data_IF_316657691855
#
_entry.id   IF_316657691855
#
_cell.length_a   1.000
_cell.length_b   1.000
_cell.length_c   1.000
_cell.angle_alpha   90.00
_cell.angle_beta   90.00
_cell.angle_gamma   90.00
#
_symmetry.space_group_name_H-M   'P 1'
#
loop_
_entity.id
_entity.type
_entity.pdbx_description
1 polymer ?
#
# COMPACT_ATOMS: atom_id res chain seq x y z
N UNK A 1 15.79 11.28 -3.13
CA UNK A 1 16.02 10.57 -2.84
C UNK A 1 16.77 9.30 -3.73
N UNK A 2 17.91 8.59 -3.12
CA UNK A 2 18.42 7.20 -4.21
C UNK A 2 17.83 6.01 -3.50
N UNK A 3 17.00 5.88 -2.40
CA UNK A 3 16.19 4.87 -1.88
C UNK A 3 14.96 5.57 -1.75
N UNK A 4 13.38 5.23 -2.56
CA UNK A 4 11.96 6.28 -1.99
C UNK A 4 11.60 5.32 -0.66
N UNK A 5 11.11 3.92 -1.76
CA UNK A 5 10.68 3.18 -0.82
C UNK A 5 11.44 2.18 0.34
N UNK A 6 11.46 2.38 1.73
CA UNK A 6 11.83 1.37 2.96
C UNK A 6 11.50 0.05 2.73
N UNK A 7 12.91 -0.79 2.88
CA UNK A 7 12.44 -2.29 2.30
C UNK A 7 11.58 -2.59 3.57
N UNK A 8 10.39 -3.72 2.96
CA UNK A 8 9.81 -4.37 3.87
C UNK A 8 9.91 -5.81 3.80
N UNK A 9 10.15 -6.61 5.17
CA UNK A 9 10.55 -7.77 4.87
C UNK A 9 9.17 -8.55 5.10
N UNK A 10 7.71 -7.54 5.42
CA UNK A 10 6.39 -8.24 5.45
C UNK A 10 5.61 -7.72 4.25
N UNK A 11 5.62 -8.58 3.42
CA UNK A 11 4.89 -8.59 2.28
C UNK A 11 3.54 -8.82 2.02
N UNK A 12 2.88 -9.46 3.17
CA UNK A 12 1.84 -9.66 3.28
C UNK A 12 0.90 -8.78 4.08
N UNK A 13 0.19 -8.46 4.01
CA UNK A 13 -1.17 -7.07 4.63
C UNK A 13 -2.60 -8.15 5.21
N UNK A 14 -2.92 -8.13 6.25
CA UNK A 14 -4.08 -8.73 6.42
C UNK A 14 -4.95 -7.83 7.32
N UNK A 15 -6.21 -7.60 6.63
CA UNK A 15 -7.42 -6.91 6.96
C UNK A 15 -8.26 -7.61 7.43
N UNK A 16 -9.61 -7.45 8.38
CA UNK A 16 -10.67 -7.94 9.23
C UNK A 16 -11.99 -7.27 8.12
N UNK A 17 -11.61 -5.96 7.78
CA UNK A 17 -13.22 -5.31 7.07
C UNK A 17 -12.52 -4.82 5.64
N UNK A 18 -13.05 -3.90 5.35
CA UNK A 18 -13.34 -3.48 4.01
C UNK A 18 -12.06 -2.69 3.39
N UNK A 19 -11.39 -2.08 4.75
CA UNK A 19 -10.18 -1.10 4.87
C UNK A 19 -8.87 -1.71 5.24
N UNK A 20 -7.88 -1.75 4.82
CA UNK A 20 -6.43 -2.14 5.06
C UNK A 20 -5.07 -1.26 4.64
N UNK A 21 -4.42 -1.43 5.31
CA UNK A 21 -3.57 -0.72 5.37
C UNK A 21 -1.95 -0.98 4.65
N UNK A 22 -1.63 -0.51 3.68
CA UNK A 22 -0.26 -1.15 2.79
C UNK A 22 1.05 -0.38 3.34
N UNK A 23 1.98 -1.23 3.63
CA UNK A 23 2.60 -0.16 4.63
C UNK A 23 3.87 0.17 3.66
N UNK A 24 3.40 0.50 2.61
CA UNK A 24 4.68 1.14 1.83
C UNK A 24 5.27 2.53 2.28
N UNK A 25 6.14 2.55 3.48
CA UNK A 25 7.10 3.79 3.78
C UNK A 25 7.90 4.31 3.28
N UNK A 26 8.06 5.56 2.90
CA UNK A 26 8.59 6.61 2.15
C UNK A 26 9.82 7.42 2.81
N UNK A 27 11.14 7.36 2.38
CA UNK A 27 12.11 8.33 3.47
C UNK A 27 12.64 9.45 3.47
N UNK A 28 11.98 10.11 2.17
CA UNK A 28 10.67 11.41 1.89
C UNK A 28 9.75 12.24 2.23
N UNK A 29 8.95 12.51 3.01
CA UNK A 29 7.58 12.89 2.98
C UNK A 29 6.76 13.99 2.41
N UNK A 30 8.18 14.38 0.91
CA UNK A 30 7.91 14.96 -0.11
C UNK A 30 7.23 14.29 -1.22
N UNK A 31 7.29 13.14 -1.21
CA UNK A 31 6.90 11.99 -2.25
C UNK A 31 5.42 12.03 -2.43
N UNK A 32 4.72 12.07 -2.57
CA UNK A 32 3.25 12.33 -3.15
C UNK A 32 3.16 10.35 -3.72
N UNK A 33 2.31 9.37 -2.73
CA UNK A 33 2.15 8.35 -2.58
C UNK A 33 0.73 8.17 -3.31
N UNK A 34 0.64 7.32 -4.14
CA UNK A 34 -0.68 6.76 -4.67
C UNK A 34 -0.35 4.93 -4.73
N UNK A 35 -1.76 4.48 -4.87
CA UNK A 35 -1.81 2.67 -4.45
C UNK A 35 -2.52 2.35 -5.88
N UNK A 36 -2.09 1.56 -6.46
CA UNK A 36 -2.10 0.91 -7.56
C UNK A 36 -2.06 -0.74 -7.37
N UNK A 37 -3.62 -1.61 -7.54
CA UNK A 37 -3.68 -2.79 -8.06
C UNK A 37 -2.22 -3.27 -8.92
N UNK A 38 -1.85 -4.11 -8.82
CA UNK A 38 -0.77 -4.60 -9.58
C UNK A 38 -1.19 -5.48 -10.85
N UNK A 39 -2.07 -5.85 -11.07
CA UNK A 39 -2.79 -6.59 -12.27
C UNK A 39 -3.45 -5.88 -13.19
N UNK A 40 -4.55 -5.06 -12.82
CA UNK A 40 -5.04 -4.58 -13.67
C UNK A 40 -4.43 -3.09 -13.61
N UNK A 41 -3.66 -2.34 -13.33
CA UNK A 41 -2.76 -1.14 -13.40
C UNK A 41 -3.85 0.14 -12.71
N UNK A 42 -5.24 -0.17 -12.29
CA UNK A 42 -6.15 0.84 -11.78
C UNK A 42 -5.11 1.49 -10.43
N UNK A 43 -5.52 2.59 -10.29
CA UNK A 43 -5.65 3.41 -9.10
C UNK A 43 -6.28 2.88 -8.08
N UNK A 44 -6.25 2.92 -6.63
CA UNK A 44 -7.05 2.94 -5.55
C UNK A 44 -6.58 4.35 -4.97
N UNK A 45 -8.20 4.60 -4.76
CA UNK A 45 -8.40 5.55 -3.84
C UNK A 45 -8.21 5.53 -2.52
N UNK A 46 -7.68 6.41 -1.62
CA UNK A 46 -7.35 6.31 -0.50
C UNK A 46 -6.60 7.60 0.31
N UNK A 47 -6.21 6.83 1.22
CA UNK A 47 -4.95 8.35 2.33
C UNK A 47 -4.08 7.65 2.40
N UNK A 48 -2.95 8.68 2.35
CA UNK A 48 -1.61 8.45 2.51
C UNK A 48 -1.14 8.95 4.40
N UNK A 49 -0.01 8.07 4.70
CA UNK A 49 0.07 8.67 5.79
C UNK A 49 1.88 8.12 5.96
N UNK A 50 2.60 9.10 6.15
CA UNK A 50 3.80 8.64 5.90
C UNK A 50 4.83 7.71 7.49
N UNK A 51 3.99 7.67 8.35
CA UNK A 51 4.32 7.04 9.52
C UNK A 51 3.75 5.34 9.59
N UNK A 52 2.40 5.28 8.63
CA UNK A 52 1.61 4.70 8.63
C UNK A 52 1.74 3.52 7.71
N UNK A 53 2.00 4.16 6.42
CA UNK A 53 1.04 3.84 5.36
C UNK A 53 0.00 3.33 4.30
N UNK A 54 -0.44 3.23 3.60
CA UNK A 54 -1.13 3.97 2.50
C UNK A 54 -2.51 2.43 2.91
N UNK A 55 -4.24 3.77 3.24
CA UNK A 55 -5.25 3.29 3.97
C UNK A 55 -6.69 3.55 2.69
N UNK A 56 -6.58 2.08 2.36
CA UNK A 56 -7.90 2.19 1.33
C UNK A 56 -9.05 1.09 1.58
N UNK A 57 -9.89 1.12 1.03
CA UNK A 57 -10.44 -0.20 0.61
C UNK A 57 -9.99 -1.25 -0.40
N UNK A 58 -9.76 -2.08 0.10
CA UNK A 58 -8.77 -2.97 -0.57
C UNK A 58 -9.38 -4.72 -0.70
N UNK A 59 -8.78 -5.39 -1.78
CA UNK A 59 -9.74 -6.62 -1.66
C UNK A 59 -8.48 -7.62 -1.54
N UNK A 60 -8.20 -8.81 -2.01
CA UNK A 60 -7.42 -10.07 -1.44
C UNK A 60 -6.65 -10.19 -2.96
N UNK A 61 -5.74 -8.73 -3.36
CA UNK A 61 -5.05 -9.07 -4.05
C UNK A 61 -3.95 -7.94 -3.89
N UNK A 62 -3.01 -8.49 -5.36
CA UNK A 62 -1.56 -7.63 -4.64
C UNK A 62 -1.67 -6.33 -5.18
N UNK A 63 -0.60 -5.29 -4.65
CA UNK A 63 -1.06 -3.88 -4.60
C UNK A 63 0.33 -3.41 -4.70
N UNK A 64 0.68 -2.36 -5.36
CA UNK A 64 1.82 -1.48 -5.27
C UNK A 64 1.95 -0.03 -5.12
N UNK A 65 2.96 0.46 -4.37
CA UNK A 65 2.86 1.61 -4.46
C UNK A 65 3.67 2.83 -5.55
N UNK A 66 3.05 3.93 -5.49
CA UNK A 66 3.96 4.56 -6.88
C UNK A 66 3.66 6.09 -6.39
N UNK A 67 5.31 6.23 -6.04
CA UNK A 67 5.79 7.86 -5.26
C UNK A 67 6.16 8.64 -6.57
N UNK A 68 5.41 10.11 -6.48
CA UNK A 68 5.65 11.09 -7.28
C UNK A 68 6.90 11.94 -7.19
N UNK A 69 8.01 12.14 -7.28
CA UNK A 69 8.55 13.46 -6.82
C UNK A 69 9.71 13.92 -7.86
N UNK A 70 8.96 15.84 -7.68
CA UNK A 70 9.75 16.42 -9.26
C UNK A 70 10.12 15.38 -10.60
N UNK A 71 8.48 15.11 -10.82
CA UNK A 71 8.30 14.53 -11.95
C UNK A 71 9.05 12.84 -12.45
N UNK A 72 9.45 12.81 -11.19
CA UNK A 72 10.06 11.27 -11.82
C UNK A 72 9.12 10.34 -10.73
N UNK A 73 8.83 9.16 -11.34
CA UNK A 73 8.11 8.21 -11.05
C UNK A 73 8.65 7.06 -10.33
N UNK A 74 8.39 6.23 -8.80
CA UNK A 74 8.87 4.85 -9.07
C UNK A 74 8.24 4.15 -8.02
N UNK A 75 8.27 2.89 -8.18
CA UNK A 75 7.17 1.95 -7.77
C UNK A 75 7.93 1.22 -6.71
N UNK A 76 7.21 1.00 -5.72
CA UNK A 76 7.73 -0.11 -4.22
C UNK A 76 7.33 -1.27 -4.55
N UNK A 77 7.39 -2.31 -4.09
CA UNK A 77 7.66 -4.11 -4.08
C UNK A 77 6.36 -4.18 -3.40
N UNK A 78 5.44 -5.07 -4.35
CA UNK A 78 4.33 -5.18 -3.86
C UNK A 78 4.53 -6.34 -2.84
N UNK A 79 2.53 -5.97 -2.86
CA UNK A 79 2.47 -6.88 -1.14
C UNK A 79 0.94 -6.90 -1.39
N UNK A 80 0.82 -8.37 -1.29
CA UNK A 80 -0.41 -9.25 -0.97
C UNK A 80 -1.68 -8.42 0.18
N UNK A 81 -3.09 -8.63 -0.11
CA UNK A 81 -3.66 -8.39 0.80
C UNK A 81 -4.28 -9.65 0.96
N UNK A 82 -4.64 -9.68 2.30
CA UNK A 82 -6.06 -11.16 2.61
C UNK A 82 -6.51 -10.73 3.99
N UNK A 83 -7.95 -10.92 3.17
CA UNK A 83 -9.24 -11.06 4.47
C UNK A 83 -9.32 -12.02 5.22
N UNK A 84 -8.99 -11.78 6.71
CA UNK A 84 -9.66 -12.92 7.77
C UNK A 84 -10.84 -12.27 8.08
N UNK A 85 -11.78 -13.43 7.68
CA UNK A 85 -13.03 -13.14 8.02
C UNK A 85 -13.46 -14.33 9.58
N UNK A 86 -13.75 -13.93 10.67
CA UNK A 86 -13.70 -14.52 12.12
C UNK A 86 -15.02 -14.59 11.94
N UNK A 87 -16.21 -15.52 12.01
CA UNK A 87 -17.50 -15.80 12.61
C UNK A 87 -17.12 -15.78 13.98
N UNK A 88 -16.72 -14.83 14.63
CA UNK A 88 -17.43 -14.75 16.55
C UNK A 88 -18.84 -15.57 16.37
N UNK A 89 -18.86 -17.02 16.68
CA UNK A 89 -20.07 -17.48 17.04
C UNK A 89 -20.05 -17.20 18.44
N UNK A 90 -21.29 -15.81 19.09
CA UNK A 90 -20.94 -15.98 20.69
C UNK A 90 -22.46 -16.38 21.02
#
# INVERSE_FOLDING_TARGET
PEVWFLENEHLMVTKTGEEGTVPCLVTNPSIKVTLYDRESEIMVEGSYNPTVGYTAALEDRTYKCKGELNGEEKESVPFYVFSIFGTFAF
#
